data_IF_764693840340
#
_entry.id   IF_764693840340
#
_cell.length_a   1.000
_cell.length_b   1.000
_cell.length_c   1.000
_cell.angle_alpha   90.00
_cell.angle_beta   90.00
_cell.angle_gamma   90.00
#
_symmetry.space_group_name_H-M   'P 1'
#
loop_
_entity.id
_entity.type
_entity.pdbx_description
1 polymer ?
#
# COMPACT_ATOMS: atom_id res chain seq x y z
N UNK A 1 15.44 4.32 -5.44
CA UNK A 1 14.25 5.35 -5.11
C UNK A 1 13.48 4.46 -3.85
N UNK A 2 13.43 5.49 -2.35
CA UNK A 2 12.27 4.82 -2.13
C UNK A 2 11.23 4.71 -2.26
N UNK A 3 10.54 3.37 -1.55
CA UNK A 3 9.08 3.41 -1.28
C UNK A 3 8.54 4.89 -1.52
N UNK A 4 8.65 5.41 -0.17
CA UNK A 4 8.21 6.56 -0.04
C UNK A 4 7.97 7.80 -1.09
N UNK A 5 9.10 7.56 -1.89
CA UNK A 5 9.04 8.48 -3.55
C UNK A 5 8.22 7.94 -4.21
N UNK A 6 8.10 6.63 -4.58
CA UNK A 6 7.30 5.86 -5.31
C UNK A 6 5.65 6.36 -5.00
N UNK A 7 5.60 6.35 -3.31
CA UNK A 7 4.11 6.40 -2.79
C UNK A 7 3.55 7.64 -3.08
N UNK A 8 4.38 8.66 -3.30
CA UNK A 8 4.05 10.30 -3.30
C UNK A 8 3.94 10.24 -5.11
N UNK A 9 4.56 9.96 -5.59
CA UNK A 9 4.83 9.89 -6.92
C UNK A 9 2.80 9.47 -7.52
N UNK A 10 2.89 8.61 -6.94
CA UNK A 10 1.39 7.60 -7.08
C UNK A 10 0.01 8.39 -6.89
N UNK A 11 0.48 9.07 -5.61
CA UNK A 11 -0.54 10.29 -5.22
C UNK A 11 -0.75 11.41 -5.87
N UNK A 12 0.01 11.82 -6.74
CA UNK A 12 0.37 13.49 -7.61
C UNK A 12 0.14 12.73 -9.14
N UNK A 13 0.02 11.46 -9.37
CA UNK A 13 -0.19 10.43 -11.03
C UNK A 13 -1.41 10.65 -10.96
N UNK A 14 -1.95 10.02 -9.66
CA UNK A 14 -3.41 9.64 -9.79
C UNK A 14 -4.65 10.95 -8.89
N UNK A 15 -3.91 11.79 -8.53
CA UNK A 15 -4.97 12.41 -7.58
C UNK A 15 -5.72 11.89 -6.73
N UNK A 16 -4.99 10.75 -6.07
CA UNK A 16 -5.27 9.83 -4.62
C UNK A 16 -4.65 10.40 -3.44
N UNK A 17 -5.21 9.90 -2.50
CA UNK A 17 -4.81 10.28 -0.84
C UNK A 17 -4.67 8.44 -0.63
N UNK A 18 -2.89 8.28 -0.04
CA UNK A 18 -2.99 7.15 0.57
C UNK A 18 -2.75 7.26 2.10
N UNK A 19 -3.58 6.55 3.06
CA UNK A 19 -3.23 6.70 4.01
C UNK A 19 -2.37 5.29 3.91
N UNK A 20 -1.63 5.56 5.03
CA UNK A 20 -0.46 4.78 5.71
C UNK A 20 -1.10 4.32 6.89
N UNK A 21 -1.30 3.16 7.22
CA UNK A 21 -1.66 2.80 8.57
C UNK A 21 -0.07 2.53 9.16
N UNK A 22 0.15 2.58 10.73
CA UNK A 22 1.49 2.56 11.41
C UNK A 22 2.32 1.53 11.22
N UNK A 23 1.10 0.37 11.16
CA UNK A 23 1.88 -1.13 11.15
C UNK A 23 2.65 -1.27 9.16
N UNK A 24 1.78 -0.81 8.67
CA UNK A 24 2.63 -0.59 7.80
C UNK A 24 3.87 0.22 7.72
N UNK A 25 4.27 1.24 8.18
CA UNK A 25 5.28 1.93 7.93
C UNK A 25 6.15 0.80 8.45
N UNK A 26 6.00 0.33 9.86
CA UNK A 26 6.82 -0.22 10.83
C UNK A 26 7.36 -1.58 9.69
N UNK A 27 6.61 -2.25 9.28
CA UNK A 27 6.97 -3.29 8.56
C UNK A 27 8.25 -3.09 7.27
N UNK A 28 7.67 -1.65 6.62
CA UNK A 28 8.65 -1.25 5.39
C UNK A 28 9.64 -0.76 6.22
N UNK A 29 10.03 -0.02 7.12
CA UNK A 29 11.01 0.03 8.30
C UNK A 29 12.12 -0.35 8.54
N UNK A 30 11.39 -1.80 8.70
CA UNK A 30 12.05 -3.00 9.62
C UNK A 30 12.76 -3.71 8.48
N UNK A 31 11.93 -4.28 7.33
CA UNK A 31 12.00 -4.78 6.22
C UNK A 31 11.14 -6.35 6.28
N UNK A 32 10.32 -6.23 7.03
CA UNK A 32 9.26 -6.83 7.04
C UNK A 32 8.65 -7.34 6.39
N UNK A 33 8.40 -6.24 4.97
CA UNK A 33 7.34 -6.83 4.21
C UNK A 33 7.94 -8.30 3.02
N UNK A 34 7.03 -8.93 2.58
CA UNK A 34 6.85 -9.88 1.66
C UNK A 34 7.42 -9.14 0.51
N UNK A 35 6.16 -7.84 0.02
CA UNK A 35 6.14 -7.49 -1.42
C UNK A 35 7.23 -6.77 -1.65
N UNK A 36 7.34 -6.91 -2.63
CA UNK A 36 8.64 -5.79 -3.25
C UNK A 36 7.60 -4.65 -3.37
N UNK A 37 9.45 -3.32 -3.59
CA UNK A 37 8.33 -2.09 -3.71
C UNK A 37 7.20 -2.21 -5.11
N UNK A 38 7.61 -2.69 -5.94
CA UNK A 38 6.90 -2.70 -7.67
C UNK A 38 5.18 -3.82 -7.53
N UNK A 39 5.07 -4.99 -6.42
CA UNK A 39 4.30 -5.36 -5.98
C UNK A 39 3.24 -4.48 -5.08
N UNK A 40 3.95 -3.40 -4.60
CA UNK A 40 3.22 -2.70 -3.67
C UNK A 40 2.03 -1.57 -4.25
N UNK A 41 3.34 -1.34 -5.98
CA UNK A 41 2.29 -0.01 -6.48
C UNK A 41 1.64 -0.19 -7.16
N UNK A 42 1.62 -1.90 -7.92
CA UNK A 42 0.94 -2.87 -8.27
C UNK A 42 -0.47 -2.94 -7.94
N UNK A 43 -0.54 -3.27 -6.56
CA UNK A 43 -2.04 -3.27 -5.70
C UNK A 43 -2.15 -1.90 -6.19
N UNK A 44 -2.11 -0.92 -5.54
CA UNK A 44 -2.75 0.04 -5.33
C UNK A 44 -2.78 0.81 -6.74
N UNK A 45 -2.65 0.85 -7.91
CA UNK A 45 -2.60 0.66 -8.92
C UNK A 45 -3.98 -0.24 -10.04
N UNK A 46 -4.07 -0.92 -9.52
CA UNK A 46 -5.19 -2.34 -9.40
C UNK A 46 -6.25 -1.68 -8.70
N UNK A 47 -5.91 -0.75 -7.51
CA UNK A 47 -7.75 -0.66 -6.83
C UNK A 47 -7.71 1.05 -7.34
N UNK A 48 -6.72 1.73 -7.71
CA UNK A 48 -7.14 3.05 -8.50
C UNK A 48 -8.00 2.45 -9.80
N UNK A 49 -7.93 1.59 -10.61
CA UNK A 49 -8.47 1.24 -12.15
C UNK A 49 -9.52 0.80 -11.38
N UNK A 50 -9.76 -0.44 -10.01
CA UNK A 50 -11.23 -0.53 -10.40
C UNK A 50 -12.46 -0.16 -9.61
N UNK A 51 -11.75 1.26 -9.02
CA UNK A 51 -12.45 2.03 -8.19
C UNK A 51 -12.29 3.93 -8.75
N UNK A 52 -12.48 3.80 -10.01
CA UNK A 52 -11.52 5.31 -10.32
C UNK A 52 -12.22 6.76 -9.62
N UNK A 53 -13.43 6.44 -9.28
CA UNK A 53 -14.37 7.96 -8.46
C UNK A 53 -13.98 8.14 -6.91
N UNK A 54 -13.02 7.11 -6.17
CA UNK A 54 -12.51 6.82 -5.33
C UNK A 54 -10.96 7.58 -4.74
N UNK A 55 -11.12 8.81 -3.88
CA UNK A 55 -10.08 9.52 -3.98
C UNK A 55 -9.04 8.76 -2.53
N UNK A 56 -9.86 8.08 -1.75
CA UNK A 56 -9.17 7.65 -0.26
C UNK A 56 -8.40 6.04 -0.20
N UNK A 57 -7.30 5.44 -0.32
CA UNK A 57 -7.19 4.09 -0.49
C UNK A 57 -5.97 4.29 0.70
N UNK A 58 -6.40 3.27 1.87
CA UNK A 58 -6.03 2.94 3.05
C UNK A 58 -4.71 1.78 2.69
N UNK A 59 -3.32 1.97 3.05
CA UNK A 59 -2.44 0.68 2.99
C UNK A 59 -2.26 0.39 4.36
N UNK A 60 -2.28 -1.01 4.74
CA UNK A 60 -2.22 -1.73 5.88
C UNK A 60 -1.32 -2.87 5.79
N UNK A 61 -1.43 -3.48 6.54
CA UNK A 61 -0.08 -4.98 6.28
C UNK A 61 -1.69 -6.02 7.29
N UNK A 62 -1.59 -7.32 6.25
CA UNK A 62 -1.91 -8.63 6.51
C UNK A 62 -0.86 -9.37 7.36
N UNK A 63 -1.31 -10.37 7.83
CA UNK A 63 -0.55 -11.61 8.05
C UNK A 63 -0.61 -12.61 6.80
N UNK A 64 0.20 -13.48 6.53
CA UNK A 64 -0.02 -14.31 5.48
C UNK A 64 -0.55 -15.68 5.36
N UNK A 65 -1.36 -16.20 6.99
CA UNK A 65 -1.35 -17.19 7.46
C UNK A 65 -0.59 -17.12 8.86
N UNK A 66 -1.16 -17.96 9.95
CA UNK A 66 -0.42 -18.43 11.12
C UNK A 66 1.09 -18.80 10.99
N UNK A 67 2.05 -19.45 9.86
CA UNK A 67 3.00 -20.12 9.47
C UNK A 67 4.51 -19.11 8.53
N UNK A 68 3.21 -17.78 8.06
CA UNK A 68 4.35 -16.97 7.02
C UNK A 68 4.36 -15.52 8.26
N UNK A 69 6.01 -15.55 8.75
CA UNK A 69 6.62 -14.28 9.69
C UNK A 69 6.75 -13.50 8.99
N UNK A 70 6.38 -13.02 8.36
CA UNK A 70 6.70 -11.51 7.42
C UNK A 70 5.06 -11.44 6.54
N UNK A 71 4.32 -9.90 6.90
CA UNK A 71 3.51 -9.40 6.58
C UNK A 71 4.01 -8.99 4.84
N UNK A 72 2.49 -8.55 4.87
CA UNK A 72 2.43 -8.08 3.04
C UNK A 72 1.11 -7.16 2.97
N UNK A 73 1.47 -6.43 1.76
CA UNK A 73 0.67 -4.59 2.25
C UNK A 73 -0.25 -5.22 1.32
N UNK A 74 -1.60 -4.76 1.81
CA UNK A 74 -3.28 -5.20 1.25
C UNK A 74 -3.69 -3.35 1.10
N UNK A 75 -4.15 -2.87 0.04
CA UNK A 75 -4.71 -1.73 -0.36
C UNK A 75 -6.03 -2.05 -0.46
N UNK A 76 -6.79 -1.53 0.24
CA UNK A 76 -8.60 -0.57 0.16
C UNK A 76 -9.14 0.49 -0.52
N UNK A 77 -10.33 0.56 -0.30
CA UNK A 77 -10.55 1.57 -0.54
C UNK A 77 -11.85 2.42 0.54
N UNK A 78 -11.19 3.07 1.09
CA UNK A 78 -11.98 3.67 2.11
C UNK A 78 -13.20 4.59 1.86
N UNK A 79 -14.40 4.64 2.33
CA UNK A 79 -15.76 5.33 2.05
C UNK A 79 -15.08 6.29 3.29
N UNK A 80 -14.76 7.75 2.68
CA UNK A 80 -14.85 8.98 3.69
C UNK A 80 -16.17 9.65 3.56
#
# INVERSE_FOLDING_TARGET
MSIFEKLIGIQQKYQVRLHEGENFKQALYNGRMTDSNDCIIDKIELVIKHYPDHKDILLSTYESDDSSEIPFCYAVVVPH
#
